data_IF_292655997955
#
_entry.id   IF_292655997955
#
_cell.length_a   1.000
_cell.length_b   1.000
_cell.length_c   1.000
_cell.angle_alpha   90.00
_cell.angle_beta   90.00
_cell.angle_gamma   90.00
#
_symmetry.space_group_name_H-M   'P 1'
#
loop_
_entity.id
_entity.type
_entity.pdbx_description
1 polymer ?
#
# COMPACT_ATOMS: atom_id res chain seq x y z
N UNK A 1 -18.65 15.06 15.26
CA UNK A 1 -17.97 14.72 13.88
C UNK A 1 -16.62 14.98 14.35
N UNK A 2 -15.87 13.93 14.91
CA UNK A 2 -14.33 14.32 15.15
C UNK A 2 -13.94 14.97 14.01
N UNK A 3 -13.11 15.83 13.66
CA UNK A 3 -12.28 16.42 12.21
C UNK A 3 -11.00 16.03 12.53
N UNK A 4 -10.65 14.73 11.72
CA UNK A 4 -9.30 14.15 11.20
C UNK A 4 -8.74 15.58 10.47
N UNK A 5 -7.58 15.47 11.51
CA UNK A 5 -6.68 16.61 11.07
C UNK A 5 -5.98 15.89 9.85
N UNK A 6 -6.22 17.01 8.93
CA UNK A 6 -5.65 16.51 7.66
C UNK A 6 -3.94 17.11 7.40
N UNK A 7 -3.72 17.64 8.17
CA UNK A 7 -2.23 17.52 8.73
C UNK A 7 -1.60 16.51 9.61
N UNK A 8 -1.89 15.70 9.98
CA UNK A 8 -1.37 14.27 10.56
C UNK A 8 -0.87 13.57 9.02
N UNK A 9 0.15 14.52 8.81
CA UNK A 9 1.27 13.56 8.10
C UNK A 9 1.74 12.47 9.00
N UNK A 10 1.47 11.33 8.80
CA UNK A 10 1.89 10.38 9.05
C UNK A 10 3.24 10.38 8.34
N UNK A 11 4.24 10.33 9.12
CA UNK A 11 5.59 10.39 8.38
C UNK A 11 5.81 9.48 7.52
N UNK A 12 6.98 9.27 6.57
CA UNK A 12 7.40 8.66 5.83
C UNK A 12 7.34 6.96 5.73
N UNK A 13 6.76 6.39 5.41
CA UNK A 13 6.62 4.60 5.72
C UNK A 13 7.43 3.96 4.77
N UNK A 14 7.57 2.40 5.30
CA UNK A 14 9.18 2.04 4.78
C UNK A 14 8.49 1.42 3.14
N UNK A 15 7.34 1.64 2.73
CA UNK A 15 7.02 1.27 1.37
C UNK A 15 7.26 2.25 0.54
N UNK A 16 7.29 3.78 1.39
CA UNK A 16 7.30 4.68 0.29
C UNK A 16 8.52 5.01 -0.77
N UNK A 17 9.51 4.82 0.09
CA UNK A 17 11.33 4.14 -0.62
C UNK A 17 11.32 3.25 0.38
N UNK A 18 10.91 1.77 -0.55
CA UNK A 18 11.65 -0.04 0.22
C UNK A 18 13.15 0.60 0.18
N UNK A 19 13.82 0.98 -0.64
CA UNK A 19 15.58 0.53 -0.74
C UNK A 19 16.32 1.63 0.36
N UNK A 20 15.88 2.96 0.36
CA UNK A 20 16.49 3.85 0.94
C UNK A 20 15.78 3.64 2.72
N UNK A 21 14.39 3.19 2.94
CA UNK A 21 14.27 2.67 4.21
C UNK A 21 14.99 1.19 4.80
N UNK A 22 15.13 0.14 3.87
CA UNK A 22 15.87 -0.43 4.12
C UNK A 22 17.43 0.16 4.75
N UNK A 23 17.86 0.60 3.92
CA UNK A 23 19.55 0.69 3.46
C UNK A 23 19.26 1.50 5.15
N UNK A 24 18.91 2.83 5.73
CA UNK A 24 18.95 3.27 6.86
C UNK A 24 18.89 2.11 7.99
N UNK A 25 18.08 1.27 8.02
CA UNK A 25 17.38 0.35 8.92
C UNK A 25 18.44 -0.66 8.82
N UNK A 26 19.38 -1.03 7.84
CA UNK A 26 20.40 -2.15 7.91
C UNK A 26 21.50 -1.37 8.27
N UNK A 27 22.13 0.00 8.34
CA UNK A 27 23.04 0.82 9.13
C UNK A 27 22.90 0.89 10.61
N UNK A 28 21.85 1.02 11.10
CA UNK A 28 20.96 1.14 12.23
C UNK A 28 21.59 -0.06 13.48
N UNK A 29 20.84 -1.38 12.31
CA UNK A 29 20.92 -2.33 13.28
C UNK A 29 21.84 -3.43 12.89
N UNK A 30 23.46 -2.95 12.04
CA UNK A 30 24.16 -3.47 11.22
C UNK A 30 23.53 -4.76 10.69
N UNK A 31 22.77 -4.42 9.96
CA UNK A 31 22.08 -5.90 9.03
C UNK A 31 23.30 -5.65 7.78
N UNK A 32 23.44 -7.56 7.30
CA UNK A 32 23.81 -7.76 6.12
C UNK A 32 22.96 -7.34 5.02
N UNK A 33 23.54 -6.51 3.86
CA UNK A 33 23.40 -6.38 2.69
C UNK A 33 22.22 -6.77 2.26
N UNK A 34 22.44 -8.19 2.28
CA UNK A 34 21.66 -9.26 1.55
C UNK A 34 20.40 -9.64 2.04
N UNK A 35 20.20 -9.08 3.29
CA UNK A 35 18.63 -8.78 4.12
C UNK A 35 18.11 -8.14 3.31
N UNK A 36 18.32 -6.98 2.50
CA UNK A 36 17.48 -6.10 1.86
C UNK A 36 16.36 -6.80 0.57
N UNK A 37 17.20 -7.93 -0.13
CA UNK A 37 17.11 -8.94 -1.20
C UNK A 37 16.33 -9.60 -0.60
N UNK A 38 15.86 -9.97 0.27
CA UNK A 38 14.89 -11.03 0.94
C UNK A 38 13.86 -10.01 1.03
N UNK A 39 14.11 -9.05 2.10
CA UNK A 39 12.43 -8.46 1.94
C UNK A 39 12.36 -8.09 0.73
N UNK A 40 12.68 -7.68 0.11
CA UNK A 40 12.05 -7.24 -1.44
C UNK A 40 11.54 -8.33 -2.22
N UNK A 41 11.99 -9.67 -2.05
CA UNK A 41 11.79 -10.58 -2.15
C UNK A 41 10.28 -11.01 -1.97
N UNK A 42 10.29 -11.15 -0.35
CA UNK A 42 8.73 -11.12 0.08
C UNK A 42 7.88 -10.16 -0.02
N UNK A 43 7.71 -9.04 -0.10
CA UNK A 43 7.09 -7.67 -0.53
C UNK A 43 6.56 -8.06 -1.83
N UNK A 44 7.34 -8.39 -2.97
CA UNK A 44 6.80 -8.49 -4.60
C UNK A 44 6.73 -9.65 -5.32
N UNK A 45 7.31 -10.69 -4.60
CA UNK A 45 7.25 -12.34 -5.17
C UNK A 45 6.48 -12.32 -4.31
N UNK A 46 6.94 -12.68 -3.14
CA UNK A 46 5.86 -13.84 -2.28
C UNK A 46 5.11 -13.12 -2.00
N UNK A 47 4.50 -11.98 -2.28
CA UNK A 47 3.63 -11.38 -1.23
C UNK A 47 3.22 -11.39 -0.21
N UNK A 48 3.77 -10.68 1.28
CA UNK A 48 3.94 -11.37 2.25
C UNK A 48 2.63 -10.74 3.10
N UNK A 49 2.29 -11.47 3.56
CA UNK A 49 0.83 -10.60 4.21
C UNK A 49 1.59 -9.50 5.68
N UNK A 50 2.34 -9.97 6.29
CA UNK A 50 2.96 -9.10 7.22
C UNK A 50 4.92 -10.14 7.16
N UNK A 51 5.29 -9.28 7.96
CA UNK A 51 6.51 -9.27 8.93
C UNK A 51 6.76 -10.55 9.38
N UNK A 52 6.04 -11.54 9.84
CA UNK A 52 6.02 -12.90 10.82
C UNK A 52 5.77 -14.38 9.47
N UNK A 53 5.71 -13.31 8.54
CA UNK A 53 5.71 -14.17 7.29
C UNK A 53 6.65 -14.74 6.40
N UNK A 54 7.93 -13.86 6.58
CA UNK A 54 9.31 -13.63 6.28
C UNK A 54 10.53 -14.42 7.03
N UNK A 55 9.82 -15.58 7.21
CA UNK A 55 10.55 -17.19 7.64
C UNK A 55 11.79 -16.94 7.74
N UNK A 56 12.86 -16.41 6.22
CA UNK A 56 14.19 -16.78 6.17
C UNK A 56 14.52 -15.33 6.84
N UNK A 57 13.73 -14.31 7.61
CA UNK A 57 14.83 -13.82 8.00
C UNK A 57 14.65 -14.01 9.95
N UNK A 58 15.51 -13.91 10.39
CA UNK A 58 15.77 -13.80 11.99
C UNK A 58 14.33 -13.34 12.99
N UNK A 59 13.98 -14.26 13.74
CA UNK A 59 12.75 -13.95 14.58
C UNK A 59 12.91 -12.47 15.33
N UNK A 60 14.12 -11.95 15.64
CA UNK A 60 14.47 -10.54 16.14
C UNK A 60 14.13 -9.37 15.35
N UNK A 61 14.63 -9.79 13.58
CA UNK A 61 14.31 -8.77 12.68
C UNK A 61 12.85 -8.51 12.51
N UNK A 62 11.95 -9.89 12.52
CA UNK A 62 10.70 -9.86 11.86
C UNK A 62 9.85 -9.28 13.27
N UNK A 63 10.36 -8.94 14.66
CA UNK A 63 9.30 -8.59 15.79
C UNK A 63 9.81 -7.39 15.46
N UNK A 64 11.41 -6.68 15.33
CA UNK A 64 11.76 -5.27 15.65
C UNK A 64 11.14 -4.73 14.29
N UNK A 65 10.92 -4.99 13.41
CA UNK A 65 9.93 -4.46 12.17
C UNK A 65 9.02 -4.11 12.49
N UNK A 66 8.11 -5.41 12.94
CA UNK A 66 6.59 -5.46 13.40
C UNK A 66 6.30 -4.45 14.49
N UNK A 67 6.88 -4.16 15.17
CA UNK A 67 6.65 -3.23 16.39
C UNK A 67 7.25 -1.64 15.78
N UNK A 68 8.13 -2.01 15.22
CA UNK A 68 8.37 -0.38 14.11
C UNK A 68 7.53 0.68 13.16
N UNK A 69 7.12 -0.46 12.26
CA UNK A 69 5.51 -0.06 11.57
C UNK A 69 4.55 -1.24 11.46
N UNK A 70 3.48 -1.28 10.60
CA UNK A 70 3.11 -2.91 9.77
C UNK A 70 3.74 -2.46 8.61
N UNK A 71 3.37 -3.92 7.85
CA UNK A 71 4.03 -3.87 6.54
C UNK A 71 2.89 -3.29 5.30
N UNK A 72 1.97 -3.16 5.77
CA UNK A 72 1.09 -3.01 4.70
C UNK A 72 0.17 -1.90 5.49
N UNK A 73 -0.01 -0.73 4.94
CA UNK A 73 -0.84 0.50 5.76
C UNK A 73 -2.27 0.67 5.53
N UNK A 74 -2.86 0.08 4.64
CA UNK A 74 -4.30 -0.03 3.90
C UNK A 74 -5.08 -0.98 4.31
N UNK A 75 -6.19 -1.05 4.35
CA UNK A 75 -7.64 -1.94 4.77
C UNK A 75 -8.47 -1.91 3.56
N UNK A 76 -8.99 -3.13 3.29
CA UNK A 76 -9.89 -3.49 2.41
C UNK A 76 -11.40 -3.02 3.53
N UNK A 77 -11.79 -2.08 3.25
CA UNK A 77 -13.58 -1.56 3.40
C UNK A 77 -14.39 -2.60 2.87
N UNK A 78 -14.36 -3.13 1.98
CA UNK A 78 -15.68 -3.37 0.65
C UNK A 78 -14.81 -4.78 -0.46
N UNK A 79 -14.65 -5.40 -0.70
CA UNK A 79 -14.70 -6.43 -1.98
C UNK A 79 -16.13 -6.90 -2.94
N UNK A 80 -15.73 -6.58 -3.93
CA UNK A 80 -17.00 -7.26 -4.73
C UNK A 80 -16.46 -7.34 -5.60
N UNK A 81 -17.25 -9.12 -6.34
CA UNK A 81 -17.28 -10.04 -7.22
C UNK A 81 -17.97 -10.01 -8.34
N UNK A 82 -17.87 -9.37 -9.82
CA UNK A 82 -18.78 -9.97 -10.60
C UNK A 82 -18.64 -11.05 -11.18
N UNK A 83 -20.04 -11.47 -12.34
CA UNK A 83 -20.18 -13.03 -12.55
C UNK A 83 -18.56 -13.17 -13.77
N UNK A 84 -18.06 -11.94 -14.24
CA UNK A 84 -17.16 -12.53 -15.33
C UNK A 84 -15.49 -12.38 -14.28
N UNK A 85 -15.87 -12.27 -13.07
CA UNK A 85 -14.37 -12.49 -12.30
C UNK A 85 -13.90 -10.97 -12.17
N UNK A 86 -14.51 -10.13 -12.28
CA UNK A 86 -14.16 -8.86 -12.07
C UNK A 86 -14.24 -8.45 -10.71
N UNK A 87 -13.06 -8.03 -10.12
CA UNK A 87 -12.41 -7.59 -8.57
C UNK A 87 -12.64 -6.04 -8.12
N UNK A 88 -13.38 -5.42 -7.53
CA UNK A 88 -13.42 -3.85 -7.20
C UNK A 88 -13.23 -4.36 -5.66
N UNK A 89 -11.90 -3.54 -5.10
CA UNK A 89 -11.66 -3.34 -3.26
C UNK A 89 -12.12 -1.83 -3.31
N UNK A 90 -12.71 -1.46 -2.52
CA UNK A 90 -12.80 -0.45 -1.59
C UNK A 90 -11.64 -0.17 -0.65
N UNK A 91 -10.67 0.63 -0.88
CA UNK A 91 -9.33 0.33 0.77
C UNK A 91 -9.70 1.77 1.44
N UNK A 92 -9.55 1.31 2.25
CA UNK A 92 -9.07 2.63 3.21
C UNK A 92 -7.59 2.81 3.79
N UNK A 93 -7.25 4.08 3.46
CA UNK A 93 -6.02 4.71 3.71
C UNK A 93 -6.04 5.24 5.51
N UNK A 94 -4.75 4.99 6.10
CA UNK A 94 -4.31 5.60 7.73
C UNK A 94 -5.07 7.04 7.74
N UNK A 95 -5.38 7.59 6.75
CA UNK A 95 -5.70 9.16 6.92
C UNK A 95 -7.15 9.30 7.05
N UNK A 96 -7.97 7.97 7.01
CA UNK A 96 -9.06 7.24 6.74
C UNK A 96 -10.01 8.23 5.37
N UNK A 97 -8.89 8.63 4.40
CA UNK A 97 -9.27 8.39 3.11
C UNK A 97 -9.77 7.00 2.55
N UNK A 98 -10.29 7.16 1.26
CA UNK A 98 -10.67 6.37 0.55
C UNK A 98 -10.54 5.83 -1.10
N UNK A 99 -9.90 4.26 -1.46
CA UNK A 99 -9.43 4.86 -3.21
C UNK A 99 -10.47 3.35 -3.26
N UNK A 100 -10.49 3.54 -4.56
CA UNK A 100 -11.08 2.07 -5.04
C UNK A 100 -9.50 1.52 -5.76
N UNK A 101 -9.51 -0.06 -6.39
CA UNK A 101 -8.15 -0.63 -7.13
C UNK A 101 -9.66 -1.74 -7.71
N UNK A 102 -9.51 -2.12 -9.03
CA UNK A 102 -10.00 -3.05 -10.00
C UNK A 102 -9.27 -4.19 -10.54
N UNK A 103 -9.39 -5.60 -10.19
CA UNK A 103 -8.48 -6.66 -11.17
C UNK A 103 -9.59 -7.00 -12.08
N UNK A 104 -9.42 -6.89 -13.31
CA UNK A 104 -10.16 -6.80 -14.69
C UNK A 104 -9.63 -9.00 -15.00
N UNK A 105 -9.91 -9.59 -15.40
CA UNK A 105 -10.14 -10.86 -15.93
C UNK A 105 -10.54 -11.08 -17.20
N UNK A 106 -9.29 -10.91 -18.20
CA UNK A 106 -9.54 -10.74 -19.60
C UNK A 106 -8.64 -12.34 -20.65
N UNK A 107 -9.20 -13.30 -19.93
CA UNK A 107 -8.96 -14.71 -21.00
C UNK A 107 -7.55 -15.25 -19.87
N UNK A 108 -6.40 -15.27 -20.71
CA UNK A 108 -5.19 -14.76 -19.41
C UNK A 108 -4.82 -13.95 -18.97
N UNK A 109 -5.19 -12.66 -19.36
CA UNK A 109 -4.24 -11.23 -18.92
C UNK A 109 -5.20 -11.04 -17.96
N UNK A 110 -4.83 -10.42 -17.06
CA UNK A 110 -4.68 -9.45 -15.81
C UNK A 110 -4.17 -8.46 -15.68
N UNK A 111 -5.69 -7.26 -15.85
CA UNK A 111 -5.27 -5.72 -15.44
C UNK A 111 -5.76 -4.78 -14.65
N UNK A 112 -5.23 -4.36 -13.63
CA UNK A 112 -5.21 -3.90 -12.41
C UNK A 112 -5.83 -2.22 -12.85
N UNK A 113 -6.72 -1.56 -12.79
CA UNK A 113 -6.62 -0.48 -12.41
C UNK A 113 -6.50 0.18 -11.02
N UNK A 114 -5.56 1.28 -10.57
CA UNK A 114 -4.98 1.60 -10.05
C UNK A 114 -5.56 3.10 -9.75
N UNK A 115 -5.36 3.40 -8.40
CA UNK A 115 -5.74 4.92 -8.11
C UNK A 115 -4.61 5.65 -7.91
N UNK A 116 -4.45 7.15 -8.16
CA UNK A 116 -2.69 7.73 -7.80
C UNK A 116 -2.82 9.08 -6.95
N UNK A 117 -4.13 9.06 -6.49
CA UNK A 117 -5.39 10.54 -6.06
C UNK A 117 -6.51 9.92 -4.86
N UNK A 118 -6.87 10.54 -4.02
CA UNK A 118 -7.78 10.33 -3.01
C UNK A 118 -8.68 11.73 -3.61
N UNK A 119 -9.47 11.38 -4.95
CA UNK A 119 -10.38 12.05 -5.09
C UNK A 119 -9.65 12.25 -6.74
N UNK A 120 -9.82 13.33 -7.44
CA UNK A 120 -9.33 13.90 -8.62
C UNK A 120 -9.40 15.73 -9.13
N UNK A 121 -8.59 15.93 -9.08
CA UNK A 121 -8.06 17.48 -9.32
C UNK A 121 -8.84 18.01 -10.55
N UNK A 122 -8.78 17.08 -11.77
CA UNK A 122 -9.22 17.28 -12.97
C UNK A 122 -10.81 17.92 -13.09
N UNK A 123 -11.63 17.38 -12.11
CA UNK A 123 -13.02 17.96 -12.03
C UNK A 123 -14.13 17.60 -13.17
N UNK A 124 -13.69 16.22 -13.88
CA UNK A 124 -14.26 16.38 -14.96
C UNK A 124 -15.85 15.50 -14.67
N UNK A 125 -16.79 16.35 -14.88
CA UNK A 125 -18.47 16.57 -14.57
C UNK A 125 -18.77 15.26 -14.76
N UNK A 126 -18.30 14.27 -15.62
CA UNK A 126 -18.93 13.39 -15.88
C UNK A 126 -17.90 11.58 -14.72
N UNK A 127 -17.18 12.11 -14.50
CA UNK A 127 -16.63 11.15 -13.39
C UNK A 127 -16.85 11.71 -11.77
N UNK A 128 -17.39 10.52 -11.29
CA UNK A 128 -17.29 10.05 -10.29
C UNK A 128 -16.32 10.91 -8.84
N UNK A 129 -15.19 10.69 -9.36
CA UNK A 129 -13.76 11.13 -8.98
C UNK A 129 -13.73 12.07 -8.92
N UNK A 130 -14.23 13.05 -9.70
CA UNK A 130 -13.81 14.60 -10.15
C UNK A 130 -15.09 15.25 -9.53
N UNK A 131 -16.03 14.48 -9.47
CA UNK A 131 -17.23 15.45 -8.86
C UNK A 131 -16.63 15.97 -7.16
N UNK A 132 -16.14 15.24 -6.87
CA UNK A 132 -15.86 15.60 -5.18
C UNK A 132 -14.68 16.44 -5.25
N UNK A 133 -14.01 16.72 -6.22
CA UNK A 133 -12.71 17.40 -6.04
C UNK A 133 -11.17 16.71 -5.68
N UNK A 134 -10.50 17.23 -5.38
CA UNK A 134 -8.90 16.32 -4.99
C UNK A 134 -8.79 16.40 -3.37
N UNK A 135 -8.63 15.94 -2.80
CA UNK A 135 -7.77 15.58 -1.12
C UNK A 135 -6.67 15.87 -1.08
N UNK A 136 -6.23 14.89 -1.89
CA UNK A 136 -4.58 14.53 -1.82
C UNK A 136 -3.43 13.71 -3.03
N UNK A 137 -2.63 13.48 -3.03
CA UNK A 137 -1.91 12.68 -3.81
C UNK A 137 -2.05 10.87 -2.61
N UNK A 138 -2.00 9.99 -3.68
CA UNK A 138 -1.16 9.02 -2.95
C UNK A 138 0.19 9.06 -2.65
N UNK A 139 0.63 8.53 -1.40
CA UNK A 139 1.89 8.12 -1.17
C UNK A 139 2.47 7.06 -2.11
N UNK A 140 3.92 6.83 -2.64
CA UNK A 140 4.33 5.79 -3.23
C UNK A 140 3.89 4.12 -2.39
N UNK A 141 4.05 4.05 -1.54
CA UNK A 141 3.40 2.75 -0.31
C UNK A 141 2.04 2.46 -0.92
N UNK A 142 1.05 3.71 -1.04
CA UNK A 142 -0.07 3.68 -1.13
C UNK A 142 -0.63 3.15 -2.63
N UNK A 143 0.03 3.33 -3.47
CA UNK A 143 -0.13 3.05 -5.49
C UNK A 143 0.40 1.91 -4.87
N UNK A 144 1.73 1.07 -4.63
CA UNK A 144 2.33 -0.24 -4.47
C UNK A 144 1.33 -1.12 -3.74
N UNK A 145 0.14 -0.62 -2.65
CA UNK A 145 -0.63 -1.99 -1.79
C UNK A 145 -1.34 -2.07 -2.81
N UNK A 146 -1.72 -1.32 -3.81
CA UNK A 146 -3.25 -1.71 -5.08
C UNK A 146 -2.90 -3.71 -5.44
N UNK A 147 -1.11 -3.65 -5.33
CA UNK A 147 -0.82 -4.76 -6.43
C UNK A 147 -0.86 -5.92 -6.03
#
# INVERSE_FOLDING_TARGET
MSFIDPSAHVGPRMLDDLDEALSLRAADAGWPAYRMGQIRKWVFQKRAADWEAMTDLPQAMRSQLAESEPLWTTSICRHVQDDDGTEKLLLELEDGGRIECVLLRGGQRRTLCISTQVGCAMGCVFCASGLDGVKRNLRTGEIVEQM
#
